data_IF_743014722143
#
_entry.id   IF_743014722143
#
_cell.length_a   1.000
_cell.length_b   1.000
_cell.length_c   1.000
_cell.angle_alpha   90.00
_cell.angle_beta   90.00
_cell.angle_gamma   90.00
#
_symmetry.space_group_name_H-M   'P 1'
#
loop_
_entity.id
_entity.type
_entity.pdbx_description
1 polymer ?
#
# COMPACT_ATOMS: atom_id res chain seq x y z
N UNK A 1 35.96 -19.59 -41.94
CA UNK A 1 35.33 -18.59 -41.57
C UNK A 1 35.69 -18.19 -40.10
N UNK A 2 36.15 -17.01 -39.74
CA UNK A 2 36.64 -16.38 -38.61
C UNK A 2 35.19 -15.95 -38.13
N UNK A 3 35.22 -16.17 -37.11
CA UNK A 3 33.84 -15.71 -36.35
C UNK A 3 33.57 -14.36 -35.55
N UNK A 4 32.93 -13.41 -35.53
CA UNK A 4 32.85 -11.92 -35.57
C UNK A 4 33.42 -11.80 -33.94
N UNK A 5 34.27 -10.86 -33.50
CA UNK A 5 34.80 -10.62 -32.31
C UNK A 5 33.51 -10.11 -31.53
N UNK A 6 33.51 -11.11 -30.30
CA UNK A 6 32.65 -10.91 -29.25
C UNK A 6 32.53 -8.85 -28.59
N UNK A 7 31.45 -8.10 -29.27
CA UNK A 7 31.89 -6.58 -29.00
C UNK A 7 31.96 -6.94 -27.25
N UNK A 8 32.63 -6.26 -26.64
CA UNK A 8 32.70 -6.59 -25.48
C UNK A 8 32.60 -5.30 -24.91
N UNK A 9 31.66 -4.52 -25.08
CA UNK A 9 30.94 -3.14 -25.12
C UNK A 9 29.53 -2.91 -25.12
N UNK A 10 28.92 -3.97 -25.13
CA UNK A 10 27.42 -4.34 -25.00
C UNK A 10 26.87 -3.95 -23.83
N UNK A 11 26.88 -2.86 -23.60
CA UNK A 11 26.19 -1.89 -21.97
C UNK A 11 24.86 -2.03 -22.15
N UNK A 12 24.38 -3.51 -21.21
CA UNK A 12 23.12 -3.73 -21.19
C UNK A 12 21.99 -2.29 -21.02
N UNK A 13 20.94 -2.52 -20.99
CA UNK A 13 19.76 -1.25 -20.56
C UNK A 13 19.82 -0.70 -19.19
N UNK A 14 21.19 -0.96 -18.46
CA UNK A 14 21.77 -0.85 -17.37
C UNK A 14 20.63 -1.60 -16.11
N UNK A 15 20.81 -0.92 -14.77
CA UNK A 15 19.89 -2.25 -13.80
C UNK A 15 18.70 -1.30 -13.80
N UNK A 16 17.42 -2.44 -13.54
CA UNK A 16 16.20 -2.10 -13.73
C UNK A 16 15.47 -3.07 -12.57
N UNK A 17 13.91 -2.74 -12.07
CA UNK A 17 13.42 -3.10 -11.05
C UNK A 17 12.50 -4.19 -11.84
N UNK A 18 12.52 -5.41 -11.61
CA UNK A 18 11.60 -5.90 -12.88
C UNK A 18 10.13 -6.75 -11.56
N UNK A 19 9.25 -6.44 -11.68
CA UNK A 19 8.06 -6.84 -10.43
C UNK A 19 7.20 -7.70 -11.50
N UNK A 20 7.21 -8.92 -11.28
CA UNK A 20 6.71 -10.04 -11.73
C UNK A 20 4.89 -10.18 -11.61
N UNK A 21 4.24 -10.61 -12.59
CA UNK A 21 2.88 -10.36 -13.06
C UNK A 21 2.49 -11.50 -11.87
N UNK A 22 2.69 -12.43 -11.43
CA UNK A 22 2.55 -13.20 -10.45
C UNK A 22 2.35 -12.37 -8.79
N UNK A 23 3.46 -11.74 -8.82
CA UNK A 23 3.21 -11.11 -7.33
C UNK A 23 2.34 -9.51 -7.70
N UNK A 24 2.10 -9.18 -8.50
CA UNK A 24 1.33 -7.46 -8.79
C UNK A 24 -0.18 -8.37 -9.05
N UNK A 25 -0.56 -9.74 -9.18
CA UNK A 25 -1.67 -10.12 -9.17
C UNK A 25 -2.29 -10.74 -8.22
N UNK A 26 -0.87 -10.86 -6.69
CA UNK A 26 -1.80 -10.94 -5.77
C UNK A 26 -2.32 -10.42 -5.01
N UNK A 27 -3.41 -10.92 -4.45
CA UNK A 27 -4.34 -10.24 -3.48
C UNK A 27 -3.41 -8.97 -2.55
N UNK A 28 -2.54 -9.39 -2.01
CA UNK A 28 -2.12 -8.89 -1.21
C UNK A 28 -0.99 -7.59 -1.71
N UNK A 29 -0.55 -7.69 -3.03
CA UNK A 29 -0.42 -6.60 -3.86
C UNK A 29 -1.32 -5.72 -4.37
N UNK A 30 -2.16 -6.44 -4.73
CA UNK A 30 -3.63 -5.56 -5.72
C UNK A 30 -4.02 -4.81 -4.78
N UNK A 31 -4.18 -4.75 -3.55
CA UNK A 31 -4.88 -4.04 -2.36
C UNK A 31 -4.10 -2.79 -1.18
N UNK A 32 -2.70 -3.11 -1.94
CA UNK A 32 -2.11 -2.49 -1.57
C UNK A 32 -1.88 -0.77 -1.59
N UNK A 33 -1.95 0.58 -0.80
CA UNK A 33 -1.78 1.55 -1.05
C UNK A 33 -0.76 1.91 -1.94
N UNK A 34 -0.74 3.07 -2.63
CA UNK A 34 0.92 3.81 -3.28
C UNK A 34 2.14 3.32 -2.84
N UNK A 35 2.09 3.92 -1.29
CA UNK A 35 2.76 4.31 -0.85
C UNK A 35 4.12 3.52 -0.38
N UNK A 36 3.33 2.37 -0.06
CA UNK A 36 4.17 0.96 0.32
C UNK A 36 4.52 0.03 -0.61
N UNK A 37 3.83 0.27 -1.94
CA UNK A 37 4.39 -0.23 -3.46
C UNK A 37 5.44 0.32 -3.38
N UNK A 38 5.68 2.07 -3.67
CA UNK A 38 7.32 2.93 -3.92
C UNK A 38 7.89 2.42 -2.68
N UNK A 39 7.45 1.70 -2.02
CA UNK A 39 8.78 1.34 -0.73
C UNK A 39 9.24 -0.47 -1.03
N UNK A 40 8.28 -1.06 -1.99
CA UNK A 40 8.89 -2.08 -1.91
C UNK A 40 9.72 -2.28 -3.33
N UNK A 41 9.74 -1.28 -4.21
CA UNK A 41 10.48 -0.87 -5.54
C UNK A 41 11.75 -0.39 -4.99
N UNK A 42 11.80 0.37 -3.66
CA UNK A 42 13.05 0.64 -3.27
C UNK A 42 13.89 -0.76 -2.75
N UNK A 43 13.02 -1.31 -2.09
CA UNK A 43 13.65 -2.32 -1.62
C UNK A 43 14.55 -3.36 -2.85
N UNK A 44 13.34 -3.73 -3.39
CA UNK A 44 13.92 -4.15 -4.77
C UNK A 44 15.20 -3.60 -5.38
N UNK A 45 15.00 -2.03 -5.82
CA UNK A 45 16.15 -1.30 -6.62
C UNK A 45 17.59 -1.62 -5.64
N UNK A 46 17.44 -1.99 -4.19
CA UNK A 46 18.49 -1.80 -3.08
C UNK A 46 19.37 -3.86 -3.27
N UNK A 47 18.20 -4.74 -4.17
CA UNK A 47 18.63 -5.43 -3.97
C UNK A 47 19.50 -5.68 -5.28
N UNK A 48 20.43 -6.96 -5.26
CA UNK A 48 21.78 -6.81 -5.81
C UNK A 48 21.64 -8.00 -6.41
N UNK A 49 21.02 -9.12 -6.35
CA UNK A 49 20.90 -10.83 -6.67
C UNK A 49 21.36 -11.93 -5.71
N UNK A 50 22.13 -10.97 -4.84
CA UNK A 50 23.31 -11.63 -3.91
C UNK A 50 22.03 -11.23 -2.36
N UNK A 51 22.17 -10.07 -1.95
CA UNK A 51 22.00 -9.52 -0.73
C UNK A 51 20.69 -9.94 -0.46
N UNK A 52 20.41 -10.90 -0.41
CA UNK A 52 18.35 -10.88 0.07
C UNK A 52 18.75 -11.35 1.78
N UNK A 53 17.67 -10.33 2.26
CA UNK A 53 18.06 -10.99 4.05
C UNK A 53 18.92 -9.58 4.56
N UNK A 54 19.92 -8.97 3.68
CA UNK A 54 21.31 -7.85 3.94
C UNK A 54 20.73 -7.11 3.88
N UNK A 55 19.38 -6.55 2.99
CA UNK A 55 18.86 -5.37 2.26
C UNK A 55 18.74 -4.36 3.61
N UNK A 56 19.55 -3.46 3.77
CA UNK A 56 19.67 -1.97 4.64
C UNK A 56 18.99 -1.19 4.10
N UNK A 57 17.85 -0.72 4.62
CA UNK A 57 17.20 0.62 4.64
C UNK A 57 16.51 1.06 6.19
N UNK A 58 16.86 2.25 6.51
CA UNK A 58 16.74 2.89 7.30
C UNK A 58 14.96 3.63 7.37
N UNK A 59 14.31 4.48 8.11
CA UNK A 59 12.98 4.83 7.99
C UNK A 59 13.63 6.10 7.50
N UNK A 60 14.45 7.13 7.64
CA UNK A 60 15.21 8.15 7.43
C UNK A 60 15.56 7.80 5.96
N UNK A 61 16.46 6.87 5.49
CA UNK A 61 16.56 6.58 4.39
C UNK A 61 15.90 6.61 3.08
N UNK A 62 15.02 5.50 3.82
CA UNK A 62 13.62 5.18 2.91
C UNK A 62 13.04 6.49 2.28
N UNK A 63 12.48 7.38 3.60
CA UNK A 63 11.72 8.56 2.91
C UNK A 63 13.08 9.51 2.45
N UNK A 64 13.74 10.00 2.41
CA UNK A 64 14.54 10.50 1.68
C UNK A 64 14.71 9.76 0.10
N UNK A 65 14.63 8.45 -0.03
CA UNK A 65 14.62 7.80 -1.18
C UNK A 65 13.03 8.37 -2.08
N UNK A 66 12.22 8.71 -1.26
CA UNK A 66 11.05 8.15 -1.49
C UNK A 66 10.17 9.58 -1.60
N UNK A 67 11.18 10.85 -1.02
CA UNK A 67 10.64 12.15 -0.69
C UNK A 67 9.33 12.43 -0.36
N UNK A 68 9.53 11.69 0.78
CA UNK A 68 8.36 11.93 1.88
C UNK A 68 8.76 11.88 3.54
N UNK A 69 7.46 12.67 3.83
CA UNK A 69 7.95 12.41 6.02
C UNK A 69 8.60 11.15 6.36
N UNK A 70 9.14 11.15 7.46
CA UNK A 70 9.91 10.19 8.19
C UNK A 70 8.88 9.36 8.70
N UNK A 71 8.33 10.24 9.22
CA UNK A 71 6.74 9.24 10.02
C UNK A 71 5.92 8.98 8.90
N UNK A 72 5.97 8.87 8.07
CA UNK A 72 5.07 8.34 6.86
C UNK A 72 5.33 6.97 6.63
N UNK A 73 6.90 6.60 6.75
CA UNK A 73 7.30 5.57 5.87
C UNK A 73 7.09 4.12 7.06
N UNK A 74 7.18 4.56 8.29
CA UNK A 74 7.20 3.31 9.14
C UNK A 74 5.81 2.52 8.98
N UNK A 75 4.64 3.18 9.01
CA UNK A 75 3.97 2.62 8.73
C UNK A 75 3.36 1.78 7.31
N UNK A 76 4.38 1.87 6.69
CA UNK A 76 4.42 1.44 5.63
C UNK A 76 5.43 0.23 5.30
N UNK A 77 6.56 0.50 6.17
CA UNK A 77 6.84 -1.18 6.72
C UNK A 77 6.26 -2.40 6.99
N UNK A 78 5.10 -2.05 8.22
CA UNK A 78 4.69 -2.77 8.63
C UNK A 78 3.71 -3.04 8.04
N UNK A 79 3.11 -2.58 6.87
CA UNK A 79 2.13 -3.06 6.19
C UNK A 79 2.50 -4.10 4.86
N UNK A 80 3.76 -3.82 4.39
CA UNK A 80 4.43 -4.42 3.62
C UNK A 80 5.26 -5.28 4.10
N UNK A 81 5.28 -5.86 6.01
CA UNK A 81 5.77 -6.96 6.53
C UNK A 81 4.22 -8.01 7.11
N UNK A 82 3.02 -7.15 7.63
CA UNK A 82 2.17 -7.53 7.80
C UNK A 82 1.61 -8.57 6.59
N UNK A 83 2.12 -7.62 5.26
CA UNK A 83 1.27 -8.53 4.03
C UNK A 83 2.29 -9.88 3.76
N UNK A 84 2.98 -10.03 4.44
CA UNK A 84 4.34 -11.16 3.57
C UNK A 84 4.73 -10.89 2.68
N UNK A 85 5.01 -9.56 2.27
CA UNK A 85 5.93 -8.93 1.28
C UNK A 85 7.49 -8.84 1.69
N UNK A 86 7.63 -8.48 2.63
CA UNK A 86 8.88 -8.69 2.86
C UNK A 86 9.09 -9.01 4.40
N UNK A 87 10.07 -9.32 4.99
CA UNK A 87 10.29 -9.43 6.57
C UNK A 87 11.70 -8.79 7.16
N UNK A 88 11.60 -8.29 8.20
CA UNK A 88 13.22 -7.90 9.38
C UNK A 88 13.80 -9.31 9.05
N UNK A 89 14.62 -9.43 8.67
CA UNK A 89 15.77 -10.17 8.96
C UNK A 89 16.82 -9.79 10.55
N UNK A 90 16.98 -7.94 10.99
CA UNK A 90 17.71 -7.53 11.66
C UNK A 90 17.03 -6.20 12.54
N UNK A 91 16.72 -6.64 13.22
CA UNK A 91 15.76 -5.26 14.21
C UNK A 91 17.11 -3.93 14.65
N UNK A 92 16.67 -2.67 14.18
CA UNK A 92 17.41 -1.55 14.23
C UNK A 92 18.32 -1.73 15.82
N UNK A 93 19.66 -1.17 16.03
CA UNK A 93 19.82 -1.40 17.47
C UNK A 93 20.86 -0.53 17.64
N UNK A 94 21.38 0.44 18.72
CA UNK A 94 22.37 1.00 18.76
C UNK A 94 23.53 -0.24 18.80
N UNK A 95 24.70 -0.03 18.16
CA UNK A 95 26.11 -0.55 18.03
C UNK A 95 26.67 0.07 19.26
N UNK A 96 27.97 -1.00 19.74
CA UNK A 96 28.93 -0.84 20.33
C UNK A 96 29.91 0.56 20.81
N UNK A 97 29.92 1.02 19.26
CA UNK A 97 30.56 2.53 18.86
C UNK A 97 29.62 3.76 18.94
N UNK A 98 28.53 3.63 19.79
CA UNK A 98 27.54 4.98 19.43
C UNK A 98 26.50 4.86 18.20
N UNK A 99 26.93 4.19 17.11
CA UNK A 99 26.33 4.32 15.94
C UNK A 99 25.47 3.74 15.92
N UNK A 100 23.95 4.30 14.99
CA UNK A 100 22.76 3.39 15.24
C UNK A 100 23.20 2.55 13.93
N UNK A 101 22.70 1.37 13.96
CA UNK A 101 22.33 0.25 12.78
C UNK A 101 20.88 0.44 12.30
N UNK A 102 21.05 0.41 10.97
CA UNK A 102 19.52 0.45 10.63
C UNK A 102 18.55 -0.62 10.54
N UNK A 103 17.84 -1.11 10.24
CA UNK A 103 16.97 -2.29 10.00
C UNK A 103 17.30 -3.26 8.85
N UNK A 104 17.57 -4.36 8.85
CA UNK A 104 17.87 -5.28 7.80
C UNK A 104 16.64 -6.10 7.33
N UNK A 105 16.68 -6.26 5.83
CA UNK A 105 15.44 -6.52 5.17
C UNK A 105 15.74 -7.72 4.44
N UNK A 106 14.62 -8.55 3.86
CA UNK A 106 14.44 -9.59 3.38
C UNK A 106 13.52 -9.57 2.32
N UNK A 107 13.39 -10.00 1.24
CA UNK A 107 12.19 -9.76 0.04
C UNK A 107 11.56 -11.21 0.51
N UNK A 108 10.53 -11.65 0.58
CA UNK A 108 10.09 -12.83 0.97
C UNK A 108 9.50 -13.77 -0.72
N UNK A 109 9.45 -12.95 -2.00
CA UNK A 109 9.84 -13.12 -3.06
C UNK A 109 10.70 -14.08 -3.37
N UNK A 110 12.04 -13.77 -3.44
CA UNK A 110 13.06 -14.52 -3.47
C UNK A 110 13.70 -15.18 -2.17
N UNK A 111 14.59 -16.39 -2.43
CA UNK A 111 15.20 -17.40 -1.40
C UNK A 111 15.99 -16.55 -0.75
N UNK A 112 16.40 -16.66 0.44
CA UNK A 112 17.71 -16.10 1.17
C UNK A 112 18.60 -16.98 0.76
N UNK A 113 20.23 -16.46 1.61
CA UNK A 113 21.11 -17.01 1.44
C UNK A 113 21.47 -18.48 2.12
N UNK A 114 20.46 -18.36 3.34
CA UNK A 114 20.42 -19.79 4.10
C UNK A 114 19.59 -21.07 3.18
N UNK A 115 20.16 -21.10 2.10
CA UNK A 115 19.53 -22.17 1.32
C UNK A 115 17.74 -22.68 1.23
N UNK A 116 17.08 -22.06 2.11
CA UNK A 116 15.56 -22.14 2.30
C UNK A 116 14.74 -21.33 1.13
N UNK A 117 13.78 -22.45 0.53
CA UNK A 117 12.46 -21.56 -0.05
C UNK A 117 12.14 -20.59 0.05
N UNK A 118 12.34 -19.54 -1.10
CA UNK A 118 11.09 -18.41 -0.57
C UNK A 118 9.94 -18.16 0.09
N UNK A 119 9.92 -17.61 0.95
CA UNK A 119 8.32 -17.78 2.13
C UNK A 119 7.31 -17.30 1.18
N UNK A 120 7.13 -16.46 0.31
CA UNK A 120 6.26 -16.44 -0.39
C UNK A 120 5.03 -16.38 0.69
N UNK A 121 4.63 -15.34 1.82
CA UNK A 121 3.68 -15.61 2.75
C UNK A 121 2.41 -14.90 1.96
N UNK A 122 3.02 -13.72 1.34
CA UNK A 122 2.12 -12.67 0.39
C UNK A 122 0.88 -13.53 -0.11
N UNK A 123 1.43 -14.45 -0.79
CA UNK A 123 0.36 -15.57 -1.77
C UNK A 123 -1.06 -15.85 -0.86
N UNK A 124 -0.79 -16.31 0.40
CA UNK A 124 -1.41 -17.12 1.00
C UNK A 124 -2.48 -15.58 1.74
N UNK A 125 -2.08 -14.29 1.81
CA UNK A 125 -2.78 -13.58 2.50
C UNK A 125 -4.21 -12.92 1.80
N UNK A 126 -4.84 -12.76 2.36
CA UNK A 126 -6.39 -12.61 2.38
C UNK A 126 -6.93 -11.02 3.12
N UNK A 127 -7.42 -10.10 2.48
CA UNK A 127 -7.83 -8.63 2.83
C UNK A 127 -9.22 -9.59 4.04
N UNK A 128 -8.76 -8.90 5.16
CA UNK A 128 -9.84 -9.30 6.18
C UNK A 128 -11.26 -8.18 6.18
N UNK A 129 -12.12 -8.48 5.69
CA UNK A 129 -13.76 -7.46 5.28
C UNK A 129 -13.79 -7.08 6.73
N UNK A 130 -14.31 -6.29 7.31
CA UNK A 130 -14.62 -5.59 8.47
C UNK A 130 -15.99 -5.22 7.78
N UNK A 131 -17.03 -6.69 8.38
CA UNK A 131 -18.23 -6.39 8.48
C UNK A 131 -18.65 -4.83 8.71
N UNK A 132 -19.26 -3.77 7.69
CA UNK A 132 -19.42 -2.41 8.02
C UNK A 132 -20.68 -2.64 9.12
N UNK A 133 -19.88 -1.67 10.17
CA UNK A 133 -20.54 -0.91 11.16
C UNK A 133 -22.01 -0.84 10.71
N UNK A 134 -22.92 -0.65 11.02
CA UNK A 134 -24.54 -0.21 10.77
C UNK A 134 -24.65 0.81 11.69
N UNK A 135 -23.64 1.81 11.87
CA UNK A 135 -23.66 3.19 12.37
C UNK A 135 -24.77 3.97 12.22
N UNK A 136 -25.74 4.01 11.75
CA UNK A 136 -27.09 4.93 11.07
C UNK A 136 -27.97 4.18 11.38
N UNK A 137 -28.98 4.06 12.45
CA UNK A 137 -30.43 4.01 12.62
C UNK A 137 -30.78 4.66 11.52
N UNK A 138 -31.97 3.95 10.87
CA UNK A 138 -32.72 3.74 9.59
C UNK A 138 -33.17 5.18 9.64
N UNK A 139 -33.24 5.87 8.82
CA UNK A 139 -33.98 7.01 9.00
C UNK A 139 -35.98 6.24 8.90
N UNK A 140 -36.49 6.61 9.83
CA UNK A 140 -38.02 6.58 9.61
C UNK A 140 -38.66 6.89 8.34
N UNK A 141 -39.34 5.73 7.74
CA UNK A 141 -40.46 6.09 6.13
C UNK A 141 -41.16 7.26 6.40
N UNK A 142 -42.05 7.59 7.53
CA UNK A 142 -42.85 7.95 7.98
C UNK A 142 -42.99 9.37 8.35
N UNK A 143 -42.26 10.08 7.83
CA UNK A 143 -41.65 11.96 8.14
C UNK A 143 -42.87 12.70 7.26
N UNK A 144 -43.10 11.85 5.26
CA UNK A 144 -43.60 13.08 4.82
C UNK A 144 -45.01 12.69 4.72
N UNK A 145 -45.47 11.87 5.84
CA UNK A 145 -46.69 11.00 5.34
C UNK A 145 -48.18 12.23 5.89
N UNK A 146 -47.35 13.43 6.68
CA UNK A 146 -48.79 14.08 7.19
C UNK A 146 -48.68 15.40 7.08
N UNK A 147 -49.60 15.90 6.60
CA UNK A 147 -49.88 17.24 6.13
C UNK A 147 -50.36 17.56 5.04
N UNK A 148 -51.31 17.34 4.34
CA UNK A 148 -52.49 18.04 3.42
C UNK A 148 -53.55 18.06 3.52
N UNK A 149 -54.27 17.95 4.69
CA UNK A 149 -55.57 18.62 4.58
C UNK A 149 -56.05 19.19 5.81
N UNK A 150 -55.91 21.00 5.89
CA UNK A 150 -56.64 21.79 6.36
C UNK A 150 -56.79 22.81 5.24
N UNK A 151 -58.01 23.62 5.29
CA UNK A 151 -58.07 24.51 4.21
C UNK A 151 -59.19 25.08 2.98
N UNK A 152 -60.26 24.25 3.41
CA UNK A 152 -61.71 24.45 2.71
C UNK A 152 -62.59 25.22 3.83
N UNK A 153 -62.36 26.48 4.20
CA UNK A 153 -63.39 27.16 4.76
C UNK A 153 -63.57 28.85 3.49
N UNK A 154 -65.10 28.68 3.48
CA UNK A 154 -65.67 29.67 2.12
C UNK A 154 -64.90 31.12 1.81
N UNK A 155 -64.45 31.21 0.95
CA UNK A 155 -64.56 32.81 1.04
C UNK A 155 -65.64 33.54 0.27
N UNK A 156 -65.90 34.34 1.59
CA UNK A 156 -67.89 35.24 0.82
C UNK A 156 -67.01 35.99 0.05
N UNK A 157 -67.14 36.20 -1.05
CA UNK A 157 -67.09 37.33 -1.35
C UNK A 157 -67.94 38.63 -1.88
N UNK A 158 -67.44 39.47 -1.31
CA UNK A 158 -68.47 41.04 -1.07
C UNK A 158 -68.05 41.84 -2.12
N UNK A 159 -68.96 42.17 -3.11
CA UNK A 159 -69.21 42.64 -4.24
C UNK A 159 -69.23 44.65 -3.36
N UNK A 160 -68.44 45.17 -4.05
CA UNK A 160 -68.62 46.73 -3.60
C UNK A 160 -68.89 47.53 -5.36
N UNK A 161 -70.84 47.65 -5.17
CA UNK A 161 -70.88 48.56 -6.00
C UNK A 161 -70.58 50.10 -6.02
N UNK A 162 -70.20 51.03 -6.87
CA UNK A 162 -70.34 52.34 -6.89
C UNK A 162 -71.45 52.72 -7.64
N UNK A 163 -72.01 54.17 -7.44
CA UNK A 163 -72.88 54.78 -8.09
C UNK A 163 -72.44 55.62 -9.16
#
# INVERSE_FOLDING_TARGET
MAGKPYKGHKKGAGRHVQLPEWLQASEAWATLRPGPRALYIELKRRFNGSNNGRIVLSHRDGANALNVNRNTVGPWFQELEQRGLIHMTRAPHLGPSGIGKASVWALDELPTDSMKPARKAFMAWRQKQNPRTKNRTPRPSDYDSGQSKQGQAGVTVLKIVTR
#
